data_IF_789037780167
#
_entry.id   IF_789037780167
#
_cell.length_a   1.000
_cell.length_b   1.000
_cell.length_c   1.000
_cell.angle_alpha   90.00
_cell.angle_beta   90.00
_cell.angle_gamma   90.00
#
_symmetry.space_group_name_H-M   'P 1'
#
loop_
_entity.id
_entity.type
_entity.pdbx_description
1 polymer ?
#
# COMPACT_ATOMS: atom_id res chain seq x y z
N UNK A 1 -0.34 23.93 10.30
CA UNK A 1 1.01 24.55 9.63
C UNK A 1 1.09 24.95 8.47
N UNK A 2 1.37 23.91 7.10
CA UNK A 2 1.18 24.58 5.92
C UNK A 2 -0.10 25.72 5.56
N UNK A 3 -1.03 25.18 5.94
CA UNK A 3 -2.01 26.20 5.38
C UNK A 3 -2.33 27.64 6.01
N UNK A 4 -2.01 27.62 7.85
CA UNK A 4 -2.26 28.37 8.07
C UNK A 4 -0.61 29.77 7.78
N UNK A 5 0.08 29.46 7.18
CA UNK A 5 1.18 29.90 7.19
C UNK A 5 0.91 29.96 5.26
N UNK A 6 0.46 29.30 4.50
CA UNK A 6 -0.01 30.11 3.25
C UNK A 6 -1.20 31.30 3.28
N UNK A 7 -2.21 31.05 4.25
CA UNK A 7 -2.95 32.01 4.35
C UNK A 7 -2.32 33.50 4.96
N UNK A 8 -1.73 33.32 5.55
CA UNK A 8 -1.25 34.21 5.99
C UNK A 8 -0.42 34.68 4.99
N UNK A 9 0.45 34.34 4.30
CA UNK A 9 1.08 34.93 3.20
C UNK A 9 0.00 35.94 2.13
N UNK A 10 -1.13 34.82 2.43
CA UNK A 10 -1.96 35.08 0.96
C UNK A 10 -2.73 36.61 1.52
N UNK A 11 -2.85 36.66 2.84
CA UNK A 11 -3.50 37.74 3.57
C UNK A 11 -2.21 39.13 2.98
N UNK A 12 -1.06 38.95 3.22
CA UNK A 12 -0.18 40.40 3.70
C UNK A 12 -0.14 39.99 2.06
N UNK A 13 0.24 39.43 1.02
CA UNK A 13 -0.10 40.08 -0.26
C UNK A 13 -1.44 40.54 -0.78
N UNK A 14 -2.19 40.06 -0.34
CA UNK A 14 -3.71 41.09 -0.60
C UNK A 14 -3.77 42.40 -0.41
N UNK A 15 -3.00 42.69 1.13
CA UNK A 15 -3.16 44.16 1.57
C UNK A 15 -1.99 44.59 0.99
N UNK A 16 -0.90 44.21 -0.14
CA UNK A 16 -0.75 44.89 -0.40
C UNK A 16 -1.23 45.48 -2.06
N UNK A 17 -2.53 45.12 -2.51
CA UNK A 17 -3.13 45.71 -3.23
C UNK A 17 -3.45 45.09 -4.62
N UNK A 18 -2.41 43.70 -4.88
CA UNK A 18 -2.25 43.41 -5.84
C UNK A 18 -3.15 42.04 -6.08
N UNK A 19 -3.94 42.26 -7.32
CA UNK A 19 -4.56 40.99 -8.05
C UNK A 19 -4.24 39.71 -8.16
N UNK A 20 -4.16 38.56 -7.33
CA UNK A 20 -3.50 37.80 -7.69
C UNK A 20 -4.71 36.52 -8.70
N UNK A 21 -4.19 36.00 -10.06
CA UNK A 21 -5.34 35.06 -9.95
C UNK A 21 -4.99 33.45 -9.36
N UNK A 22 -6.06 32.71 -9.99
CA UNK A 22 -6.60 31.75 -8.68
C UNK A 22 -4.98 30.93 -9.02
N UNK A 23 -4.02 31.00 -10.37
CA UNK A 23 -3.36 30.10 -10.61
C UNK A 23 -2.06 30.10 -10.11
N UNK A 24 -1.82 32.11 -9.93
CA UNK A 24 -0.50 32.51 -9.41
C UNK A 24 -0.55 31.78 -7.74
N UNK A 25 -1.59 31.87 -7.47
CA UNK A 25 -1.88 31.49 -5.86
C UNK A 25 -1.82 29.81 -5.57
N UNK A 26 -1.71 29.21 -6.20
CA UNK A 26 -1.86 27.75 -6.57
C UNK A 26 -0.25 27.84 -6.10
N UNK A 27 0.66 28.12 -7.81
CA UNK A 27 2.33 28.39 -7.63
C UNK A 27 2.89 29.15 -6.38
N UNK A 28 2.08 30.15 -5.77
CA UNK A 28 2.43 30.60 -4.27
C UNK A 28 2.53 29.48 -3.56
N UNK A 29 1.29 28.75 -3.25
CA UNK A 29 1.28 27.07 -2.72
C UNK A 29 2.12 26.71 -2.81
N UNK A 30 2.32 26.06 -3.78
CA UNK A 30 2.99 25.05 -4.11
C UNK A 30 4.69 25.68 -3.66
N UNK A 31 5.23 26.56 -3.84
CA UNK A 31 6.71 27.30 -3.50
C UNK A 31 6.69 27.20 -1.91
N UNK A 32 5.46 27.31 -0.99
CA UNK A 32 5.74 27.29 -0.12
C UNK A 32 5.36 26.07 1.00
N UNK A 33 5.19 25.21 0.24
CA UNK A 33 5.63 23.72 0.82
C UNK A 33 6.95 23.55 1.05
N UNK A 34 7.39 22.83 2.32
CA UNK A 34 8.63 22.02 2.90
C UNK A 34 9.68 21.29 1.94
N UNK A 35 10.43 21.20 1.44
CA UNK A 35 11.58 20.07 0.88
C UNK A 35 10.72 18.80 0.88
N UNK A 36 9.77 18.42 1.97
CA UNK A 36 9.16 17.28 2.41
C UNK A 36 8.07 17.03 1.56
N UNK A 37 7.65 18.04 0.61
CA UNK A 37 6.65 17.86 -0.59
C UNK A 37 7.39 18.45 -2.15
N UNK A 38 8.67 18.43 -1.86
CA UNK A 38 8.86 18.46 -3.34
C UNK A 38 8.66 16.95 -4.43
N UNK A 39 8.15 16.45 -3.68
CA UNK A 39 7.63 15.19 -4.57
C UNK A 39 6.43 15.45 -5.09
N UNK A 40 5.96 15.92 -4.32
CA UNK A 40 4.20 16.51 -4.21
C UNK A 40 3.91 17.52 -5.50
N UNK A 41 5.28 18.58 -5.31
CA UNK A 41 4.91 19.65 -6.34
C UNK A 41 5.28 18.63 -7.64
N UNK A 42 6.35 18.22 -7.83
CA UNK A 42 7.03 17.86 -8.84
C UNK A 42 5.74 16.74 -9.89
N UNK A 43 4.70 15.84 -8.46
CA UNK A 43 3.70 15.14 -9.43
C UNK A 43 2.46 16.05 -10.09
N UNK A 44 2.02 17.51 -8.79
CA UNK A 44 1.37 18.35 -9.68
C UNK A 44 1.47 18.88 -11.03
N UNK A 45 2.86 19.26 -11.19
CA UNK A 45 3.37 19.83 -12.03
C UNK A 45 3.61 19.23 -13.31
N UNK A 46 4.08 17.55 -13.17
CA UNK A 46 4.37 16.98 -14.49
C UNK A 46 3.60 16.81 -15.04
N UNK A 47 3.68 17.71 -16.45
CA UNK A 47 3.04 17.70 -18.01
C UNK A 47 1.41 18.45 -17.80
N UNK A 48 1.26 19.21 -16.88
CA UNK A 48 -0.02 20.03 -16.95
C UNK A 48 0.91 21.53 -17.08
N UNK A 49 -0.07 22.26 -18.09
CA UNK A 49 0.65 23.08 -18.67
C UNK A 49 -0.55 24.22 -17.70
N UNK A 50 -1.43 24.39 -16.94
CA UNK A 50 -1.97 24.55 -15.37
C UNK A 50 -2.42 23.91 -14.72
N UNK A 51 -2.46 24.40 -13.68
CA UNK A 51 -2.43 24.26 -11.82
C UNK A 51 -3.76 24.97 -11.44
N UNK A 52 -4.62 24.06 -10.98
CA UNK A 52 -6.05 25.26 -10.15
C UNK A 52 -5.32 24.70 -8.93
N UNK A 53 -5.85 26.22 -8.24
CA UNK A 53 -5.77 25.92 -6.75
C UNK A 53 -6.61 24.66 -5.82
N UNK A 54 -7.39 24.20 -6.40
CA UNK A 54 -8.53 23.33 -5.63
C UNK A 54 -7.73 21.83 -6.35
N UNK A 55 -6.79 21.68 -7.05
CA UNK A 55 -6.44 20.22 -7.03
C UNK A 55 -5.18 20.40 -6.25
N UNK A 56 -4.50 21.25 -6.09
CA UNK A 56 -3.32 21.85 -5.12
C UNK A 56 -3.99 21.78 -3.48
N UNK A 57 -4.74 21.63 -3.40
CA UNK A 57 -5.69 22.01 -2.07
C UNK A 57 -5.76 20.05 -2.05
N UNK A 58 -6.83 19.86 -2.91
CA UNK A 58 -7.31 18.26 -2.46
C UNK A 58 -5.87 17.38 -2.22
N UNK A 59 -4.85 17.20 -3.11
CA UNK A 59 -3.32 16.88 -3.53
C UNK A 59 -2.87 16.86 -1.95
N UNK A 60 -2.71 18.30 -1.53
CA UNK A 60 -2.18 18.54 -0.07
C UNK A 60 -2.82 17.78 0.85
N UNK A 61 -4.10 18.07 0.97
CA UNK A 61 -4.92 17.12 2.21
C UNK A 61 -4.87 16.07 1.78
N UNK A 62 -4.88 14.94 0.78
CA UNK A 62 -4.74 13.66 0.73
C UNK A 62 -3.84 13.17 0.88
N UNK A 63 -2.17 13.74 1.15
CA UNK A 63 -1.64 13.42 1.42
C UNK A 63 -1.01 14.03 2.97
N UNK A 64 -1.50 14.42 3.54
CA UNK A 64 -1.80 15.15 5.24
C UNK A 64 -2.53 13.36 6.03
N UNK A 65 -3.72 13.49 4.81
CA UNK A 65 -4.52 12.14 6.01
C UNK A 65 -3.55 10.87 5.93
N UNK A 66 -2.83 10.74 4.91
CA UNK A 66 -2.29 9.32 4.82
C UNK A 66 -0.63 9.22 5.62
N UNK A 67 -0.36 10.82 5.80
CA UNK A 67 0.59 10.72 6.93
C UNK A 67 0.28 10.70 7.93
N UNK A 68 -1.20 10.89 8.79
CA UNK A 68 -1.44 10.88 10.05
C UNK A 68 -2.38 9.15 10.04
N UNK A 69 -2.63 8.77 9.12
CA UNK A 69 -2.73 7.18 9.20
C UNK A 69 -1.72 6.42 9.52
N UNK A 70 -0.61 7.06 8.71
CA UNK A 70 0.80 6.31 8.82
C UNK A 70 0.91 6.37 9.84
N UNK A 71 1.23 7.50 11.11
CA UNK A 71 1.45 8.05 12.70
C UNK A 71 0.46 6.54 13.16
N UNK A 72 -0.59 6.00 13.12
CA UNK A 72 -1.46 5.46 13.78
C UNK A 72 -0.84 3.94 13.50
N UNK A 73 0.12 3.42 12.50
CA UNK A 73 0.35 2.67 12.16
C UNK A 73 1.99 2.57 12.34
N UNK A 74 2.72 3.13 12.86
CA UNK A 74 3.97 3.51 12.55
C UNK A 74 4.75 3.80 14.11
N UNK A 75 4.23 3.25 15.38
CA UNK A 75 4.66 3.11 15.85
C UNK A 75 5.51 2.00 16.64
N UNK A 76 6.73 2.14 15.45
CA UNK A 76 7.09 1.11 14.43
C UNK A 76 8.23 1.00 13.74
N UNK A 77 9.39 1.70 14.15
CA UNK A 77 10.48 1.92 12.88
C UNK A 77 10.57 2.55 11.75
N UNK A 78 11.42 4.13 12.41
CA UNK A 78 12.49 4.70 11.53
C UNK A 78 12.84 4.20 9.74
N UNK A 79 12.98 5.43 8.88
CA UNK A 79 14.11 5.79 8.35
C UNK A 79 14.25 4.53 7.28
N UNK A 80 13.86 3.78 6.36
CA UNK A 80 14.07 3.77 4.96
C UNK A 80 13.94 4.09 3.55
N UNK A 81 14.84 4.82 2.66
CA UNK A 81 14.69 5.19 1.45
C UNK A 81 13.71 4.58 0.36
N UNK A 82 12.46 5.18 0.13
CA UNK A 82 11.25 4.61 -0.83
C UNK A 82 12.08 4.43 -2.25
N UNK A 83 13.11 3.24 -1.99
CA UNK A 83 13.38 2.32 -3.87
C UNK A 83 12.38 1.69 -3.99
N UNK A 84 11.39 1.87 -4.92
CA UNK A 84 10.33 1.18 -5.41
C UNK A 84 10.31 -0.15 -5.10
N UNK A 85 9.16 -0.30 -4.37
CA UNK A 85 8.75 -1.75 -3.95
C UNK A 85 7.05 -1.91 -4.16
N UNK A 86 6.33 -2.67 -4.57
CA UNK A 86 5.37 -3.29 -4.10
C UNK A 86 4.50 -3.10 -3.10
N UNK A 87 3.75 -2.51 -2.35
CA UNK A 87 2.72 -2.14 -1.26
C UNK A 87 2.16 -3.69 -1.84
N UNK A 88 2.51 -5.20 -0.99
CA UNK A 88 1.98 -6.16 -0.71
C UNK A 88 1.18 -5.86 0.86
N UNK A 89 -0.16 -5.77 0.51
CA UNK A 89 -1.20 -5.16 1.11
C UNK A 89 -1.12 -6.58 2.47
N UNK A 90 -0.87 -6.56 3.28
CA UNK A 90 -1.39 -7.98 4.12
C UNK A 90 -2.53 -7.53 4.54
N UNK A 91 -3.31 -8.16 3.84
CA UNK A 91 -5.27 -9.18 3.72
C UNK A 91 -4.17 -9.78 5.32
N UNK A 92 -4.61 -9.60 6.18
CA UNK A 92 -4.97 -10.57 7.71
C UNK A 92 -6.04 -11.37 7.53
N UNK A 93 -6.54 -11.97 6.16
CA UNK A 93 -7.00 -12.92 6.07
C UNK A 93 -6.93 -14.14 6.97
N UNK A 94 -7.95 -14.38 8.59
CA UNK A 94 -7.78 -15.24 9.52
C UNK A 94 -8.81 -16.67 8.63
N UNK A 95 -7.68 -16.80 7.52
CA UNK A 95 -7.93 -18.13 6.39
C UNK A 95 -7.62 -19.07 7.65
N UNK A 96 -8.56 -19.94 8.30
CA UNK A 96 -8.36 -20.94 9.27
C UNK A 96 -7.84 -21.70 8.78
N UNK A 97 -6.36 -22.00 9.74
CA UNK A 97 -5.06 -22.62 8.95
C UNK A 97 -5.16 -24.05 9.24
N UNK A 98 -6.20 -24.96 8.39
CA UNK A 98 -6.66 -25.89 8.15
C UNK A 98 -5.40 -26.87 8.77
N UNK A 99 -5.34 -27.66 9.54
CA UNK A 99 -4.30 -28.42 10.10
C UNK A 99 -3.26 -28.77 9.42
N UNK A 100 -2.05 -28.55 9.81
CA UNK A 100 -0.60 -28.71 9.00
C UNK A 100 -0.29 -30.53 8.66
N UNK A 101 -1.05 -30.71 7.46
CA UNK A 101 -0.80 -32.65 7.41
C UNK A 101 0.32 -32.47 7.93
N UNK A 102 0.70 -33.74 8.42
CA UNK A 102 2.04 -34.14 9.41
C UNK A 102 2.47 -34.66 7.92
N UNK A 103 3.70 -33.97 8.10
CA UNK A 103 4.53 -34.30 7.09
C UNK A 103 5.15 -35.73 7.28
N UNK A 104 4.52 -36.36 6.41
CA UNK A 104 5.05 -38.07 6.25
C UNK A 104 5.94 -38.41 5.43
N UNK A 105 6.84 -39.79 6.51
CA UNK A 105 7.87 -40.13 6.60
C UNK A 105 8.40 -39.99 4.96
N UNK A 106 9.65 -40.25 4.31
CA UNK A 106 9.89 -40.27 3.16
C UNK A 106 9.72 -41.73 2.26
N UNK A 107 9.13 -42.75 3.74
CA UNK A 107 8.78 -44.00 2.91
C UNK A 107 7.52 -44.49 3.66
N UNK A 108 6.29 -43.53 3.35
CA UNK A 108 5.23 -43.41 4.27
C UNK A 108 3.95 -43.17 3.06
N UNK A 109 3.01 -43.94 3.09
CA UNK A 109 2.04 -44.03 2.29
C UNK A 109 1.18 -42.84 2.14
N UNK A 110 0.36 -41.68 1.37
CA UNK A 110 0.17 -40.75 1.65
C UNK A 110 -1.54 -41.08 1.60
N UNK A 111 -1.81 -42.30 1.42
CA UNK A 111 -3.07 -42.82 1.65
C UNK A 111 -3.49 -43.65 3.04
N UNK A 112 -2.64 -44.68 3.37
CA UNK A 112 -3.30 -45.56 4.70
C UNK A 112 -2.16 -45.06 5.75
N UNK A 113 -1.06 -44.53 5.39
CA UNK A 113 -0.09 -43.70 6.30
C UNK A 113 0.62 -45.14 6.98
N UNK A 114 1.46 -46.47 6.29
CA UNK A 114 1.74 -47.09 6.75
C UNK A 114 3.18 -46.89 5.58
N UNK A 115 4.28 -47.23 6.40
CA UNK A 115 5.48 -47.47 5.69
C UNK A 115 5.64 -47.81 4.62
N UNK A 116 6.45 -48.60 3.70
CA UNK A 116 7.22 -49.49 2.87
C UNK A 116 7.02 -49.37 1.31
N UNK A 117 5.43 -48.43 1.47
CA UNK A 117 5.09 -48.24 0.14
C UNK A 117 4.65 -47.07 -0.30
N UNK A 118 4.45 -46.33 -1.77
CA UNK A 118 4.32 -45.32 -1.98
C UNK A 118 2.08 -45.30 -2.15
N UNK A 119 1.46 -44.04 -2.25
CA UNK A 119 0.28 -43.87 -2.21
C UNK A 119 0.21 -44.95 -3.44
N UNK A 120 0.44 -44.81 -4.75
CA UNK A 120 0.60 -45.47 -6.28
C UNK A 120 0.25 -47.35 -5.76
N UNK A 121 0.93 -47.39 -4.70
CA UNK A 121 1.50 -49.20 -4.35
C UNK A 121 0.44 -49.33 -3.48
N UNK A 122 -0.29 -48.87 -3.17
CA UNK A 122 -1.24 -48.88 -1.72
C UNK A 122 -1.88 -50.21 -2.03
N UNK A 123 -1.60 -51.01 -1.14
CA UNK A 123 -3.13 -52.64 -1.11
C UNK A 123 -4.19 -52.17 -1.06
N UNK A 124 -4.36 -51.32 -0.11
CA UNK A 124 -5.65 -50.77 0.31
C UNK A 124 -6.38 -49.76 -1.02
N UNK A 125 -5.86 -49.17 -1.67
CA UNK A 125 -6.24 -48.85 -2.97
C UNK A 125 -6.47 -49.46 -3.90
N UNK A 126 -5.68 -50.51 -4.35
CA UNK A 126 -5.87 -51.46 -5.55
C UNK A 126 -7.56 -52.36 -4.77
N UNK A 127 -7.44 -52.64 -3.54
CA UNK A 127 -8.76 -53.76 -3.74
C UNK A 127 -9.87 -52.91 -3.52
N UNK A 128 -9.79 -51.14 -3.86
CA UNK A 128 -11.12 -50.54 -4.01
C UNK A 128 -11.17 -50.20 -5.83
N UNK A 129 -9.88 -50.33 -6.57
CA UNK A 129 -10.14 -50.69 -7.63
C UNK A 129 -10.89 -51.75 -8.44
N UNK A 130 -10.60 -52.90 -7.70
CA UNK A 130 -11.11 -54.41 -8.36
C UNK A 130 -12.28 -54.23 -7.63
N UNK A 131 -13.38 -53.68 -6.94
CA UNK A 131 -14.43 -53.54 -6.75
C UNK A 131 -15.74 -52.89 -7.60
N UNK A 132 -14.90 -52.01 -8.22
CA UNK A 132 -15.91 -51.23 -9.47
C UNK A 132 -15.80 -52.21 -10.81
N UNK A 133 -15.39 -53.25 -11.30
CA UNK A 133 -15.64 -54.10 -12.46
C UNK A 133 -16.26 -55.42 -11.75
N UNK A 134 -17.22 -55.61 -11.21
CA UNK A 134 -18.40 -56.43 -11.37
C UNK A 134 -19.84 -55.93 -11.31
#
# INVERSE_FOLDING_TARGET
MIITSFNQLVTDLMNMDEVFKYQDLALILLGSLLEEYALLETTILNGKDDVSLSEVCVALYSKELRRKDKQISSSGDAEVLLVRGRSQKKVTNKRWRSKSRQRLSKDECAFCHEKGHWKRDCPRLKTKENNYKE
#
